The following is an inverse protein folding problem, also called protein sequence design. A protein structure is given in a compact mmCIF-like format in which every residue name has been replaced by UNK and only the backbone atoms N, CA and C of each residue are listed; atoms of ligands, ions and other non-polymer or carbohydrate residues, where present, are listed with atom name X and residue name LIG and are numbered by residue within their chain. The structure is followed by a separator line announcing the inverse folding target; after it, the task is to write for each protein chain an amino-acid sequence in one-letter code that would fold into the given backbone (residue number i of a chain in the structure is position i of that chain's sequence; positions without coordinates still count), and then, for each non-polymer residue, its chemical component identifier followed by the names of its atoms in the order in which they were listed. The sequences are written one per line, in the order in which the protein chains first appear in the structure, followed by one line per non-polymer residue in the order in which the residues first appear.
data_IF_225177258437
#
_entry.id   IF_225177258437
#
_cell.length_a   1.000
_cell.length_b   1.000
_cell.length_c   1.000
_cell.angle_alpha   90.00
_cell.angle_beta   90.00
_cell.angle_gamma   90.00
#
_symmetry.space_group_name_H-M   'P 1'
#
loop_
_entity.id
_entity.type
_entity.pdbx_description
1 polymer ?
#
# COMPACT_ATOMS: atom_id res chain seq x y z
N UNK A 1 11.86 -18.73 -12.30
CA UNK A 1 13.86 -19.25 -12.12
C UNK A 1 13.71 -18.22 -10.42
N UNK A 2 13.46 -18.85 -9.30
CA UNK A 2 13.54 -18.14 -8.51
C UNK A 2 15.29 -17.57 -8.08
N UNK A 3 15.38 -16.22 -8.39
CA UNK A 3 16.70 -15.72 -8.05
C UNK A 3 17.30 -16.20 -6.70
N UNK A 4 18.67 -16.87 -6.67
CA UNK A 4 19.18 -16.64 -5.46
C UNK A 4 19.71 -15.67 -4.34
N UNK A 5 19.15 -15.66 -3.02
CA UNK A 5 19.72 -15.04 -2.36
C UNK A 5 21.07 -15.16 -2.18
N UNK A 6 21.71 -13.76 -2.45
CA UNK A 6 22.99 -13.60 -1.28
C UNK A 6 23.37 -13.72 -0.58
N UNK A 7 24.67 -14.15 -0.09
CA UNK A 7 24.72 -14.52 1.22
C UNK A 7 25.39 -13.24 1.80
N UNK A 8 25.35 -13.24 3.47
CA UNK A 8 25.97 -12.39 4.23
C UNK A 8 27.61 -11.56 3.66
N UNK A 9 28.08 -12.53 3.36
CA UNK A 9 29.59 -12.08 2.89
C UNK A 9 29.43 -11.70 1.46
N UNK A 10 28.97 -12.09 0.87
CA UNK A 10 28.60 -11.31 -0.87
C UNK A 10 27.97 -9.82 -0.22
N UNK A 11 26.84 -9.69 0.12
CA UNK A 11 26.14 -8.38 0.82
C UNK A 11 27.38 -7.49 1.37
N UNK A 12 28.41 -8.28 2.16
CA UNK A 12 29.48 -7.32 2.74
C UNK A 12 30.69 -6.70 1.79
N UNK A 13 30.76 -7.33 0.79
CA UNK A 13 31.54 -6.65 -0.22
C UNK A 13 30.92 -5.76 -1.44
N UNK A 14 29.59 -5.82 -1.44
CA UNK A 14 28.80 -5.10 -2.69
C UNK A 14 29.44 -3.31 -2.25
N UNK A 15 30.22 -3.04 -3.02
CA UNK A 15 30.20 -2.02 -2.94
C UNK A 15 29.42 -0.82 -3.50
N UNK A 16 28.45 -1.52 -4.45
CA UNK A 16 27.26 -0.60 -4.94
C UNK A 16 26.18 -0.61 -3.23
N UNK A 17 26.02 -1.57 -2.92
CA UNK A 17 25.35 -1.72 -1.85
C UNK A 17 26.12 -0.59 -0.36
N UNK A 18 26.83 -0.98 -0.20
CA UNK A 18 28.17 0.32 1.07
C UNK A 18 27.37 1.87 0.21
N UNK A 19 27.27 2.15 -0.88
CA UNK A 19 26.90 3.11 -1.46
C UNK A 19 26.05 3.85 -1.52
N UNK A 20 25.19 3.03 -1.53
CA UNK A 20 23.56 3.20 -1.12
C UNK A 20 23.65 3.62 0.12
N UNK A 21 24.17 2.91 0.81
CA UNK A 21 23.22 3.23 2.14
C UNK A 21 24.64 4.47 3.47
N UNK A 22 25.79 5.21 2.49
CA UNK A 22 26.21 5.97 2.90
C UNK A 22 25.90 7.22 3.24
N UNK A 23 25.98 7.90 4.52
CA UNK A 23 25.00 8.76 5.00
C UNK A 23 23.76 8.40 6.02
N UNK A 24 23.54 7.67 6.02
CA UNK A 24 22.37 7.08 6.36
C UNK A 24 21.84 7.64 8.23
N UNK A 25 23.43 7.67 9.14
CA UNK A 25 23.45 7.80 10.31
C UNK A 25 22.81 8.95 10.42
N UNK A 26 23.34 9.86 9.64
CA UNK A 26 23.15 11.33 9.81
C UNK A 26 21.79 11.94 9.58
N UNK A 27 20.79 11.16 8.77
CA UNK A 27 19.35 11.27 8.52
C UNK A 27 18.54 11.01 9.62
N UNK A 28 19.03 9.84 10.21
CA UNK A 28 18.73 9.15 11.48
C UNK A 28 18.56 9.82 13.14
N UNK A 29 19.82 10.51 12.99
CA UNK A 29 20.60 11.40 13.72
C UNK A 29 19.04 12.37 14.27
N UNK A 30 19.09 13.03 13.02
CA UNK A 30 17.75 14.39 12.83
C UNK A 30 16.36 13.88 13.33
N UNK A 31 16.34 12.11 12.96
CA UNK A 31 14.71 11.74 12.79
C UNK A 31 14.65 11.90 14.73
N UNK A 32 15.83 11.32 15.44
CA UNK A 32 15.47 11.04 16.93
C UNK A 32 15.46 12.17 17.73
N UNK A 33 15.89 13.19 17.23
CA UNK A 33 15.90 14.81 17.84
C UNK A 33 14.61 15.45 17.87
N UNK A 34 13.74 14.97 16.73
CA UNK A 34 12.21 15.74 16.48
C UNK A 34 11.11 14.95 17.12
N UNK A 35 10.11 15.54 17.61
CA UNK A 35 8.93 14.71 18.53
C UNK A 35 7.86 14.37 17.24
N UNK A 36 7.47 13.67 17.25
CA UNK A 36 5.82 13.38 15.77
C UNK A 36 5.33 14.29 16.07
N UNK A 37 5.07 15.19 16.94
CA UNK A 37 3.80 16.44 17.13
C UNK A 37 4.78 17.11 16.26
N UNK A 38 5.57 18.06 16.24
CA UNK A 38 6.58 18.67 15.32
C UNK A 38 6.43 18.81 13.73
N UNK A 39 6.42 16.61 13.71
CA UNK A 39 6.53 16.28 12.29
C UNK A 39 5.23 16.67 11.95
N UNK A 40 4.30 16.38 12.85
CA UNK A 40 2.57 16.65 11.75
C UNK A 40 3.01 17.77 11.67
N UNK A 41 3.41 18.96 12.05
CA UNK A 41 2.76 20.34 12.01
C UNK A 41 3.72 21.05 10.99
N UNK A 42 5.00 20.17 10.80
CA UNK A 42 6.09 21.08 9.84
C UNK A 42 5.76 20.36 8.19
N UNK A 43 5.04 21.27 7.65
CA UNK A 43 5.13 21.39 6.12
C UNK A 43 6.16 21.09 5.14
N UNK A 44 6.29 20.30 4.45
CA UNK A 44 7.31 20.70 3.58
C UNK A 44 6.86 21.93 2.31
N UNK A 45 8.07 22.78 2.84
CA UNK A 45 7.49 23.18 1.75
C UNK A 45 8.41 23.75 0.93
N UNK A 46 8.26 24.08 -0.73
CA UNK A 46 8.87 24.36 -2.12
C UNK A 46 8.44 25.42 -2.78
N UNK A 47 9.41 26.12 -3.02
CA UNK A 47 9.62 27.51 -4.11
C UNK A 47 9.55 27.29 -5.34
N UNK A 48 7.64 27.21 -5.48
CA UNK A 48 7.44 27.00 -6.80
C UNK A 48 7.85 25.58 -7.61
N UNK A 49 7.85 24.62 -6.36
CA UNK A 49 7.23 23.14 -7.56
C UNK A 49 6.32 22.48 -6.57
N UNK A 50 5.61 21.62 -7.89
CA UNK A 50 4.60 20.97 -7.70
C UNK A 50 4.94 19.45 -6.71
N UNK A 51 3.98 18.96 -6.14
CA UNK A 51 4.77 17.30 -5.63
C UNK A 51 4.70 16.73 -6.87
N UNK A 52 5.97 15.96 -6.75
CA UNK A 52 6.00 14.74 -8.19
C UNK A 52 6.22 13.53 -7.43
N UNK A 53 5.71 12.29 -8.14
CA UNK A 53 6.22 10.85 -7.64
C UNK A 53 7.45 10.90 -8.36
N UNK A 54 8.55 10.55 -7.74
CA UNK A 54 10.07 9.77 -8.06
C UNK A 54 9.92 8.90 -9.28
N UNK A 55 10.53 8.88 -10.28
CA UNK A 55 11.17 8.23 -11.07
C UNK A 55 12.13 7.55 -11.22
N UNK A 56 12.53 6.18 -10.75
CA UNK A 56 13.42 5.67 -10.87
C UNK A 56 14.48 5.79 -9.50
N UNK A 57 16.44 4.76 -9.09
CA UNK A 57 16.40 5.01 -7.81
C UNK A 57 17.75 5.22 -8.59
N UNK A 58 18.11 6.40 -7.62
CA UNK A 58 20.07 6.86 -7.66
C UNK A 58 20.43 6.07 -6.80
N UNK A 59 21.71 5.74 -7.15
CA UNK A 59 22.59 4.93 -6.37
C UNK A 59 23.58 5.81 -4.78
N UNK A 60 22.68 7.18 -4.74
CA UNK A 60 23.58 7.87 -3.91
C UNK A 60 22.25 8.49 -3.19
N UNK A 61 22.59 8.06 -2.08
CA UNK A 61 21.33 7.84 -0.88
C UNK A 61 20.33 9.67 -0.49
N UNK A 62 21.39 10.45 -0.72
CA UNK A 62 20.75 11.88 -0.31
C UNK A 62 20.73 12.30 -1.55
N UNK A 63 20.32 12.13 -2.81
CA UNK A 63 19.84 12.41 -3.74
C UNK A 63 18.69 11.74 -4.29
N UNK A 64 18.41 10.25 -4.12
CA UNK A 64 17.56 9.33 -3.97
C UNK A 64 16.21 9.95 -2.23
N UNK A 65 16.66 10.40 -1.08
CA UNK A 65 15.97 11.19 -0.21
C UNK A 65 15.24 12.30 -1.05
N UNK A 66 16.22 13.06 -1.51
CA UNK A 66 15.85 14.15 -2.08
C UNK A 66 14.80 14.02 -2.95
N UNK A 67 14.59 13.25 -4.27
CA UNK A 67 13.38 12.91 -5.02
C UNK A 67 12.69 12.46 -4.05
N UNK A 68 12.57 11.46 -3.33
CA UNK A 68 11.38 11.01 -2.51
C UNK A 68 10.54 11.92 -1.58
N UNK A 69 11.38 13.34 -0.52
CA UNK A 69 11.14 14.18 -0.55
C UNK A 69 10.15 15.34 -1.09
N UNK A 70 10.40 15.16 -2.73
CA UNK A 70 9.70 16.24 -3.53
C UNK A 70 7.93 15.38 -3.77
N UNK A 71 7.96 13.93 -3.23
CA UNK A 71 7.02 13.68 -3.12
C UNK A 71 5.81 14.01 -1.73
N UNK A 72 6.32 14.87 -1.43
CA UNK A 72 5.45 14.83 0.04
C UNK A 72 5.77 16.82 0.23
N UNK A 73 5.76 17.34 -0.80
CA UNK A 73 5.73 18.69 -1.32
C UNK A 73 4.45 19.34 -0.72
N UNK A 74 4.31 20.02 -0.06
CA UNK A 74 2.57 20.78 0.68
C UNK A 74 2.30 19.66 1.60
N UNK A 75 2.69 18.64 2.09
CA UNK A 75 2.24 17.16 2.97
C UNK A 75 3.16 17.42 4.50
N UNK A 76 2.52 17.06 5.35
CA UNK A 76 3.80 16.70 6.85
C UNK A 76 5.01 15.70 6.29
N UNK A 77 5.64 16.74 7.17
CA UNK A 77 7.12 16.11 7.10
C UNK A 77 7.15 14.62 7.85
N UNK A 78 6.25 14.72 9.07
CA UNK A 78 6.02 12.93 9.24
C UNK A 78 5.82 11.90 8.51
N UNK A 79 4.96 12.07 7.12
CA UNK A 79 4.61 11.76 6.15
C UNK A 79 6.21 11.33 5.08
N UNK A 80 6.97 12.18 5.03
CA UNK A 80 8.01 12.14 4.46
C UNK A 80 9.18 11.11 5.32
N UNK A 81 9.26 11.33 6.77
CA UNK A 81 9.91 10.23 7.76
C UNK A 81 9.81 8.77 7.69
N UNK A 82 7.95 8.89 7.39
CA UNK A 82 7.83 7.48 7.11
C UNK A 82 8.52 6.86 5.95
N UNK A 83 7.96 7.47 4.74
CA UNK A 83 8.95 7.27 3.47
C UNK A 83 10.42 6.59 3.97
N UNK A 84 11.04 7.69 3.96
CA UNK A 84 12.69 7.87 4.35
C UNK A 84 13.06 5.65 5.14
N UNK A 85 11.91 5.73 6.14
CA UNK A 85 12.45 5.07 7.16
C UNK A 85 12.71 3.57 6.32
N UNK A 86 11.93 3.62 5.20
CA UNK A 86 11.27 2.35 4.43
C UNK A 86 12.39 2.50 3.19
N UNK A 87 12.80 3.75 2.78
CA UNK A 87 13.98 3.72 2.07
C UNK A 87 15.44 3.41 2.80
N UNK A 88 15.74 3.45 3.99
CA UNK A 88 16.56 3.11 4.57
C UNK A 88 16.76 1.62 5.18
N UNK A 89 15.45 0.96 5.07
CA UNK A 89 15.74 -0.29 5.44
C UNK A 89 16.07 -0.99 4.35
N UNK A 90 15.09 -0.68 2.71
CA UNK A 90 15.24 -1.18 1.20
C UNK A 90 16.54 -0.97 1.28
N UNK A 91 17.53 -0.29 1.51
CA UNK A 91 19.23 -0.24 1.37
C UNK A 91 19.63 -0.73 2.26
N UNK A 92 19.08 -1.80 3.62
CA UNK A 92 19.88 -2.21 4.49
C UNK A 92 20.69 -1.51 5.20
N UNK A 93 20.16 -0.10 5.25
CA UNK A 93 20.88 0.82 6.32
C UNK A 93 20.21 0.21 7.93
N UNK A 94 21.07 0.01 8.58
CA UNK A 94 20.52 -0.30 10.01
C UNK A 94 19.37 -0.72 10.04
N UNK A 95 18.90 -2.14 9.60
CA UNK A 95 17.67 -2.66 9.50
C UNK A 95 16.82 -2.54 10.67
N UNK A 96 17.13 -3.18 11.88
CA UNK A 96 16.92 -3.06 13.19
C UNK A 96 16.52 -1.99 13.87
N UNK A 97 17.39 -1.37 13.88
CA UNK A 97 16.70 0.26 14.41
C UNK A 97 15.82 0.86 14.02
N UNK A 98 16.23 1.29 12.67
CA UNK A 98 15.22 1.55 11.68
C UNK A 98 13.97 1.21 11.52
N UNK A 99 13.93 -0.17 11.64
CA UNK A 99 12.59 -1.11 11.80
C UNK A 99 12.04 -0.52 12.86
N UNK A 100 12.56 -0.90 14.31
CA UNK A 100 12.02 0.27 15.60
C UNK A 100 11.88 1.06 15.62
N UNK A 101 12.07 2.30 14.70
CA UNK A 101 11.68 3.98 14.93
C UNK A 101 10.16 3.29 13.94
N UNK A 102 10.15 2.96 12.86
CA UNK A 102 9.16 2.67 11.82
C UNK A 102 8.29 2.09 12.52
N UNK A 103 8.34 0.94 13.31
CA UNK A 103 6.99 0.95 14.05
C UNK A 103 6.67 1.07 15.18
N UNK A 104 7.65 2.23 16.07
CA UNK A 104 7.26 2.82 16.85
C UNK A 104 6.82 4.15 16.38
N UNK A 105 6.85 5.16 15.48
CA UNK A 105 5.81 5.98 14.84
C UNK A 105 4.97 5.22 14.11
N UNK A 106 4.52 4.29 13.59
CA UNK A 106 3.10 3.26 13.77
C UNK A 106 2.34 3.24 14.85
N UNK A 107 2.97 3.13 15.80
CA UNK A 107 2.02 2.66 17.31
C UNK A 107 1.37 4.01 17.86
N UNK A 108 2.47 4.85 17.63
CA UNK A 108 2.04 6.06 17.78
C UNK A 108 0.94 6.99 17.35
N UNK A 109 1.52 7.18 15.89
CA UNK A 109 0.75 7.76 14.92
C UNK A 109 -0.57 7.27 14.05
N UNK A 110 -0.54 5.83 13.72
CA UNK A 110 -1.43 4.83 13.08
C UNK A 110 -2.51 6.21 12.26
N UNK A 111 -3.18 6.60 13.22
CA UNK A 111 -4.57 7.20 12.49
C UNK A 111 -4.06 8.49 11.48
N UNK A 112 -3.64 9.13 11.92
CA UNK A 112 -2.77 10.05 11.41
C UNK A 112 -2.09 9.43 10.27
N UNK A 113 -1.55 8.26 9.91
CA UNK A 113 -0.63 8.19 8.83
C UNK A 113 -1.25 7.19 7.91
N UNK A 114 -2.84 6.54 8.47
CA UNK A 114 -3.48 5.89 7.25
C UNK A 114 -4.35 6.74 6.97
N UNK A 115 -4.96 8.28 7.23
CA UNK A 115 -5.75 9.03 7.11
C UNK A 115 -4.64 9.97 5.60
N UNK A 116 -3.32 10.25 6.01
CA UNK A 116 -2.74 10.69 5.49
C UNK A 116 -2.08 10.60 4.03
N UNK A 117 -1.52 9.23 4.12
CA UNK A 117 -0.44 8.72 3.74
C UNK A 117 -1.15 7.72 2.10
N UNK A 118 -0.56 8.11 1.03
CA UNK A 118 -0.64 7.56 0.01
C UNK A 118 -1.14 6.11 -0.20
N UNK A 119 -1.97 5.22 -0.99
CA UNK A 119 -1.90 3.76 -0.85
C UNK A 119 -0.35 3.19 -1.34
N UNK A 120 0.67 3.48 -2.02
CA UNK A 120 1.58 2.81 -2.31
C UNK A 120 2.27 2.69 -0.99
N UNK A 121 2.58 4.40 -0.19
CA UNK A 121 3.14 3.89 0.88
C UNK A 121 2.49 3.22 2.16
N UNK A 122 0.85 3.47 2.33
CA UNK A 122 0.32 2.02 2.67
C UNK A 122 1.17 1.02 2.46
N UNK A 123 0.71 -0.08 1.44
CA UNK A 123 1.50 -0.68 1.03
C UNK A 123 3.05 -1.11 1.39
N UNK A 124 3.74 -0.52 1.27
CA UNK A 124 5.03 -0.32 1.77
C UNK A 124 5.06 -0.17 3.25
N UNK A 125 3.86 0.04 4.09
CA UNK A 125 4.10 0.01 5.57
C UNK A 125 3.67 -1.83 5.73
N UNK A 126 2.58 -2.49 5.04
CA UNK A 126 2.18 -3.63 5.00
C UNK A 126 3.52 -4.26 4.54
N UNK A 127 4.08 -4.51 3.79
CA UNK A 127 5.42 -5.17 3.17
C UNK A 127 6.37 -4.77 4.14
N UNK A 128 6.96 -3.87 4.95
CA UNK A 128 8.14 -3.69 5.64
C UNK A 128 7.26 -4.39 7.02
N UNK A 129 6.32 -4.98 7.79
CA UNK A 129 5.92 -5.36 8.34
C UNK A 129 6.13 -7.05 8.48
N UNK A 130 5.32 -7.20 6.87
CA UNK A 130 5.98 -8.92 6.74
C UNK A 130 6.83 -9.21 6.88
N UNK A 131 8.30 -8.14 6.00
CA UNK A 131 9.50 -9.05 6.15
C UNK A 131 10.47 -8.70 7.21
N UNK A 132 9.83 -8.04 8.64
CA UNK A 132 10.47 -7.68 9.32
C UNK A 132 10.01 -7.83 11.17
N UNK A 133 8.83 -7.62 10.80
CA UNK A 133 8.37 -8.19 12.66
C UNK A 133 8.08 -9.25 12.62
N UNK A 134 8.20 -9.57 14.31
CA UNK A 134 8.88 -10.91 15.10
C UNK A 134 7.50 -11.39 15.00
N UNK A 135 6.05 -10.56 15.01
CA UNK A 135 5.04 -10.97 15.29
C UNK A 135 4.46 -11.43 14.08
N UNK A 136 4.20 -13.04 14.29
CA UNK A 136 3.53 -13.83 13.09
C UNK A 136 2.06 -13.45 13.07
N UNK A 137 0.76 -12.61 13.86
CA UNK A 137 0.11 -11.90 13.68
C UNK A 137 -0.04 -11.01 13.23
N UNK A 138 0.65 -10.24 12.92
CA UNK A 138 0.36 -8.28 12.19
C UNK A 138 1.39 -9.13 11.07
N UNK A 139 1.93 -10.14 10.64
CA UNK A 139 2.58 -10.39 9.28
C UNK A 139 1.46 -10.65 8.72
N UNK A 140 0.35 -11.87 9.60
CA UNK A 140 -0.09 -12.66 8.78
C UNK A 140 -1.31 -11.47 8.41
N UNK A 141 -1.94 -10.19 9.44
CA UNK A 141 -2.99 -9.37 8.77
C UNK A 141 -2.37 -8.43 7.86
N UNK A 142 -1.44 -8.07 8.17
CA UNK A 142 -1.11 -7.31 7.04
C UNK A 142 -0.61 -7.71 5.84
N UNK A 143 -0.45 -8.99 5.40
CA UNK A 143 -0.42 -9.29 4.37
C UNK A 143 -1.55 -9.70 3.54
N UNK A 144 -2.90 -9.43 3.56
CA UNK A 144 -3.92 -8.73 2.90
C UNK A 144 -4.41 -7.59 2.05
N UNK A 145 -2.91 -6.66 3.20
CA UNK A 145 -2.98 -5.46 2.00
C UNK A 145 -2.65 -5.62 0.46
N UNK A 146 -1.20 -5.99 0.81
CA UNK A 146 -0.74 -6.82 -0.66
C UNK A 146 -1.13 -7.56 -1.34
N UNK A 147 -1.90 -8.13 -0.91
CA UNK A 147 -2.84 -9.54 -1.72
C UNK A 147 -3.74 -8.92 -2.87
N UNK A 148 -4.74 -8.19 -1.46
CA UNK A 148 -5.93 -7.24 -2.11
C UNK A 148 -5.45 -6.22 -3.04
N UNK A 149 -4.55 -5.90 -2.84
CA UNK A 149 -4.04 -4.51 -4.05
C UNK A 149 -2.92 -5.04 -5.20
N UNK A 150 -2.47 -6.10 -5.21
CA UNK A 150 -1.94 -6.62 -6.19
C UNK A 150 -2.74 -7.38 -7.63
N UNK A 151 -3.92 -7.91 -6.49
CA UNK A 151 -4.85 -8.23 -7.48
C UNK A 151 -5.62 -7.31 -8.16
N UNK A 152 -6.26 -6.28 -7.83
CA UNK A 152 -6.26 -4.85 -8.37
C UNK A 152 -6.01 -4.75 -9.43
N UNK A 153 -4.38 -4.39 -8.64
CA UNK A 153 -3.31 -3.79 -10.14
C UNK A 153 -3.45 -4.47 -11.13
N UNK A 154 -3.82 -6.03 -10.92
CA UNK A 154 -3.07 -6.59 -12.26
C UNK A 154 -4.45 -6.85 -13.17
N UNK A 155 -5.82 -7.04 -12.37
CA UNK A 155 -7.30 -6.66 -13.77
C UNK A 155 -7.08 -5.56 -14.00
N UNK A 156 -6.30 -4.14 -13.27
CA UNK A 156 -7.04 -3.26 -13.95
C UNK A 156 -5.75 -2.84 -14.91
N UNK A 157 -4.80 -3.23 -15.00
CA UNK A 157 -3.67 -3.70 -15.48
C UNK A 157 -3.64 -4.21 -16.66
N UNK A 158 -4.45 -5.53 -16.92
CA UNK A 158 -5.07 -6.48 -17.79
C UNK A 158 -6.17 -5.11 -18.53
N UNK A 159 -6.96 -4.75 -17.91
CA UNK A 159 -7.94 -3.56 -18.56
C UNK A 159 -7.61 -2.44 -19.14
N UNK A 160 -6.05 -2.18 -18.67
CA UNK A 160 -5.73 -0.56 -19.54
C UNK A 160 -4.98 -1.02 -20.66
N UNK A 161 -3.93 -2.74 -20.67
CA UNK A 161 -3.92 -3.06 -22.10
C UNK A 161 -4.98 -3.57 -23.04
N UNK A 162 -5.83 -3.89 -22.60
CA UNK A 162 -7.17 -4.59 -23.62
C UNK A 162 -7.73 -3.13 -23.97
N UNK A 163 -7.95 -1.47 -23.21
CA UNK A 163 -7.96 -0.56 -23.30
C UNK A 163 -9.52 -0.50 -23.80
N UNK A 164 -10.25 -0.79 -22.27
CA UNK A 164 -11.05 -1.49 -21.33
C UNK A 164 -11.40 -0.50 -20.24
N UNK A 165 -12.49 0.61 -20.22
CA UNK A 165 -12.35 1.79 -19.09
C UNK A 165 -13.43 2.12 -18.93
N UNK A 166 -13.99 2.59 -17.81
CA UNK A 166 -15.14 3.22 -17.20
C UNK A 166 -16.64 3.70 -18.17
N UNK A 167 -15.85 4.22 -19.49
CA UNK A 167 -16.54 4.52 -20.79
C UNK A 167 -17.25 2.91 -21.31
N UNK A 168 -16.44 2.15 -21.61
CA UNK A 168 -16.91 0.89 -22.03
C UNK A 168 -17.96 0.22 -21.43
N UNK A 169 -18.81 0.02 -22.32
CA UNK A 169 -20.39 0.04 -22.05
C UNK A 169 -20.39 -1.47 -21.26
N UNK A 170 -21.44 -1.25 -20.73
CA UNK A 170 -21.66 -2.92 -20.15
C UNK A 170 -22.31 -4.00 -21.22
N UNK A 171 -22.03 -5.06 -21.41
CA UNK A 171 -22.73 -5.53 -22.71
C UNK A 171 -23.82 -6.64 -21.89
N UNK A 172 -24.94 -5.94 -22.31
CA UNK A 172 -26.32 -6.44 -21.14
C UNK A 172 -27.04 -7.87 -21.55
N UNK A 173 -26.26 -8.50 -23.20
CA UNK A 173 -26.50 -9.79 -23.40
C UNK A 173 -25.50 -11.06 -21.86
N UNK A 174 -24.28 -10.28 -21.39
CA UNK A 174 -23.08 -10.82 -20.49
C UNK A 174 -23.56 -10.79 -18.92
N UNK A 175 -24.10 -9.20 -18.99
CA UNK A 175 -25.41 -9.06 -17.53
C UNK A 175 -26.63 -9.92 -17.07
N UNK A 176 -27.14 -10.32 -18.58
CA UNK A 176 -28.59 -11.27 -18.34
C UNK A 176 -28.04 -12.76 -17.92
N UNK A 177 -26.78 -12.93 -18.92
CA UNK A 177 -26.54 -14.52 -18.45
C UNK A 177 -25.64 -14.87 -17.01
N UNK A 178 -25.46 -13.68 -16.56
CA UNK A 178 -24.71 -13.79 -15.13
C UNK A 178 -25.95 -13.82 -14.34
N UNK A 179 -27.12 -13.02 -14.74
CA UNK A 179 -28.24 -12.96 -13.67
C UNK A 179 -29.13 -14.17 -13.73
N UNK A 180 -29.50 -14.96 -15.06
CA UNK A 180 -30.43 -15.81 -15.21
C UNK A 180 -29.38 -17.29 -15.23
N UNK A 181 -28.22 -17.51 -15.17
CA UNK A 181 -27.58 -19.08 -15.30
C UNK A 181 -25.87 -18.63 -14.21
N UNK A 182 -25.50 -19.40 -13.79
CA UNK A 182 -24.33 -20.38 -13.33
C UNK A 182 -23.37 -19.76 -14.66
N UNK A 183 -22.47 -18.75 -14.35
CA UNK A 183 -21.70 -18.36 -15.79
C UNK A 183 -20.26 -18.76 -14.90
N UNK A 184 -19.61 -20.34 -15.36
CA UNK A 184 -18.23 -20.57 -15.09
C UNK A 184 -17.37 -19.59 -15.59
N UNK A 185 -15.95 -19.64 -14.31
CA UNK A 185 -14.75 -18.85 -14.93
C UNK A 185 -13.63 -19.41 -14.90
N UNK A 186 -13.48 -19.92 -13.77
CA UNK A 186 -12.25 -21.23 -14.01
C UNK A 186 -12.12 -21.90 -12.36
N UNK A 187 -11.43 -23.26 -12.62
CA UNK A 187 -11.78 -23.93 -11.57
C UNK A 187 -12.28 -24.28 -10.65
N UNK A 188 -14.02 -24.12 -11.15
CA UNK A 188 -15.43 -24.47 -10.27
C UNK A 188 -16.02 -23.15 -9.80
N UNK A 189 -15.24 -22.27 -9.68
CA UNK A 189 -15.55 -20.60 -9.65
C UNK A 189 -16.56 -20.09 -10.72
N UNK A 190 -17.77 -19.62 -10.26
CA UNK A 190 -18.25 -18.90 -10.90
C UNK A 190 -18.09 -17.21 -11.01
N UNK A 191 -18.72 -16.51 -12.20
CA UNK A 191 -18.82 -15.22 -11.94
C UNK A 191 -19.47 -14.65 -10.73
N UNK A 192 -19.16 -13.48 -10.58
CA UNK A 192 -20.07 -12.36 -9.63
C UNK A 192 -20.96 -11.72 -9.99
N UNK A 193 -22.30 -12.13 -9.44
CA UNK A 193 -23.42 -11.32 -9.80
C UNK A 193 -23.82 -9.98 -9.48
N UNK A 194 -23.80 -9.08 -9.72
CA UNK A 194 -23.88 -7.53 -9.65
C UNK A 194 -25.17 -7.30 -9.42
N UNK A 195 -25.52 -7.18 -7.45
CA UNK A 195 -26.98 -6.88 -7.17
C UNK A 195 -27.21 -7.81 -6.54
N UNK A 196 -26.42 -9.16 -6.15
CA UNK A 196 -27.01 -10.45 -5.63
C UNK A 196 -25.90 -11.14 -4.83
N UNK A 197 -24.72 -10.95 -5.20
CA UNK A 197 -23.62 -12.08 -5.01
C UNK A 197 -23.47 -11.07 -3.60
N UNK A 198 -23.36 -11.97 -2.19
CA UNK A 198 -22.86 -10.98 -1.01
C UNK A 198 -21.46 -12.00 -0.62
N UNK A 199 -20.06 -12.49 -1.50
CA UNK A 199 -19.29 -12.88 -1.05
C UNK A 199 -18.42 -11.70 -0.96
N UNK A 200 -18.35 -10.36 -1.62
CA UNK A 200 -17.22 -9.36 -1.04
C UNK A 200 -18.13 -8.79 0.24
N UNK A 201 -19.61 -8.87 0.58
CA UNK A 201 -19.14 -8.58 1.94
C UNK A 201 -19.66 -9.07 2.72
N UNK A 202 -19.41 -10.49 2.75
CA UNK A 202 -18.73 -11.70 3.64
C UNK A 202 -16.90 -11.24 3.95
N UNK A 203 -16.66 -11.30 2.57
CA UNK A 203 -14.99 -11.24 2.82
C UNK A 203 -14.69 -9.90 3.77
N UNK A 204 -15.46 -8.79 3.30
CA UNK A 204 -15.22 -7.18 4.33
C UNK A 204 -15.12 -7.56 5.60
N UNK A 205 -16.61 -8.06 6.99
CA UNK A 205 -16.49 -8.92 7.66
C UNK A 205 -15.81 -9.32 8.03
N UNK A 206 -15.03 -10.64 7.15
CA UNK A 206 -13.82 -11.35 7.98
C UNK A 206 -13.07 -10.76 7.83
N UNK A 207 -12.13 -10.06 6.81
CA UNK A 207 -11.17 -9.24 6.76
C UNK A 207 -11.19 -8.13 8.31
N UNK A 208 -12.48 -7.89 8.41
CA UNK A 208 -13.01 -6.75 9.79
C UNK A 208 -12.83 -7.15 11.10
N UNK A 209 -12.72 -8.42 10.91
CA UNK A 209 -12.60 -9.34 12.12
C UNK A 209 -10.98 -9.86 12.50
N UNK A 210 -10.35 -9.97 11.34
CA UNK A 210 -9.17 -10.29 11.01
C UNK A 210 -7.83 -8.99 11.39
N UNK A 211 -8.48 -7.97 11.08
CA UNK A 211 -7.81 -6.89 11.22
C UNK A 211 -7.82 -6.06 12.51
N UNK A 212 -8.72 -6.72 13.13
CA UNK A 212 -9.27 -7.05 15.20
C UNK A 212 -8.25 -6.98 15.70
N UNK A 213 -7.65 -7.97 15.27
CA UNK A 213 -6.86 -9.33 15.85
C UNK A 213 -5.45 -8.35 16.27
N UNK A 214 -4.91 -6.79 15.42
CA UNK A 214 -3.66 -6.72 15.90
C UNK A 214 -4.12 -4.28 15.72
N UNK A 215 -3.40 -3.85 17.04
CA UNK A 215 -3.47 -2.52 16.27
C UNK A 215 -3.29 -1.72 14.67
N UNK A 216 -2.15 -2.56 14.18
CA UNK A 216 -1.53 -2.39 13.14
C UNK A 216 -3.23 -2.51 12.11
N UNK A 217 -4.04 -3.65 12.18
CA UNK A 217 -4.80 -4.02 11.30
C UNK A 217 -5.37 -2.61 10.54
N UNK A 218 -5.68 -1.42 10.98
CA UNK A 218 -6.25 0.00 10.77
C UNK A 218 -5.25 -0.01 9.28
N UNK A 219 -4.38 0.06 8.82
CA UNK A 219 -3.66 0.09 7.63
C UNK A 219 -4.22 -0.93 6.55
N UNK A 220 -4.66 -2.24 6.51
CA UNK A 220 -5.36 -3.37 5.65
C UNK A 220 -6.66 -2.81 5.61
N UNK A 221 -7.75 -2.18 6.75
CA UNK A 221 -9.10 -1.72 6.46
C UNK A 221 -9.18 -0.15 5.75
N UNK A 222 -8.20 0.58 5.39
CA UNK A 222 -8.25 1.56 5.28
C UNK A 222 -7.44 1.36 3.32
N UNK A 223 -6.33 0.51 3.09
CA UNK A 223 -6.45 -0.13 1.86
C UNK A 223 -7.94 -0.75 1.20
N UNK A 224 -8.58 -1.73 1.92
CA UNK A 224 -9.69 -1.67 1.55
C UNK A 224 -11.02 -0.86 1.30
N UNK A 225 -10.55 -0.20 2.12
CA UNK A 225 -11.83 1.28 2.12
C UNK A 225 -11.65 2.40 0.62
N UNK A 226 -9.94 1.99 1.11
CA UNK A 226 -9.67 3.48 -0.27
C UNK A 226 -10.10 2.81 -1.91
N UNK A 227 -10.17 1.38 -2.01
CA UNK A 227 -10.03 0.84 -3.24
C UNK A 227 -11.79 1.22 -3.93
N UNK A 228 -12.59 1.58 -2.75
CA UNK A 228 -14.14 1.85 -3.14
C UNK A 228 -14.29 3.64 -3.22
N UNK A 229 -13.48 4.47 -3.25
CA UNK A 229 -13.14 5.64 -3.42
C UNK A 229 -13.39 6.30 -4.78
N UNK A 230 -13.72 7.35 -5.03
CA UNK A 230 -13.95 7.70 -6.68
C UNK A 230 -12.94 7.61 -7.44
N UNK A 231 -12.06 8.76 -6.49
CA UNK A 231 -10.92 8.93 -7.04
C UNK A 231 -10.15 7.97 -7.78
N UNK A 232 -10.01 6.57 -7.41
CA UNK A 232 -8.79 4.83 -7.96
C UNK A 232 -9.91 4.83 -8.63
N UNK A 233 -10.99 4.99 -9.07
CA UNK A 233 -11.82 3.91 -10.61
C UNK A 233 -11.46 2.72 -10.83
N UNK A 234 -10.98 1.88 -10.09
CA UNK A 234 -10.86 0.45 -10.18
C UNK A 234 -12.34 -0.46 -9.55
N UNK A 235 -12.00 -2.13 -10.16
CA UNK A 235 -12.76 -2.84 -9.97
C UNK A 235 -14.03 -3.00 -8.80
N UNK A 236 -13.10 -2.38 -7.61
CA UNK A 236 -14.01 -2.53 -6.54
C UNK A 236 -15.19 -1.27 -6.90
N UNK A 237 -14.85 0.00 -7.26
CA UNK A 237 -15.43 1.05 -7.52
C UNK A 237 -16.53 0.70 -8.51
N UNK A 238 -16.25 0.15 -9.42
CA UNK A 238 -17.31 -0.24 -10.55
C UNK A 238 -18.09 -1.05 -10.23
N UNK A 239 -17.70 -2.35 -9.20
CA UNK A 239 -18.67 -2.95 -9.01
C UNK A 239 -20.08 -2.46 -7.89
N UNK A 240 -19.03 -1.70 -7.05
CA UNK A 240 -19.95 -1.24 -5.94
C UNK A 240 -20.80 -0.35 -6.77
N UNK A 241 -21.31 0.48 -7.68
CA UNK A 241 -22.07 1.29 -8.48
C UNK A 241 -23.07 0.07 -9.09
N UNK A 242 -22.71 -0.89 -9.44
CA UNK A 242 -23.28 -2.06 -10.23
C UNK A 242 -24.57 -3.04 -9.07
N UNK A 243 -24.02 -2.39 -7.55
CA UNK A 243 -24.39 -3.17 -6.86
C UNK A 243 -25.78 -2.54 -6.23
N UNK A 244 -26.91 -2.13 -6.60
CA UNK A 244 -27.77 -1.67 -6.43
C UNK A 244 -29.00 -2.24 -5.39
N UNK A 245 -29.07 -3.38 -5.60
CA UNK A 245 -30.03 -4.27 -4.19
C UNK A 245 -29.69 -3.94 -3.04
N UNK A 246 -30.99 -3.50 -2.23
CA UNK A 246 -30.74 -3.28 -0.85
C UNK A 246 -30.13 -4.29 0.02
N UNK A 247 -30.56 -5.43 0.15
CA UNK A 247 -29.92 -6.69 0.65
C UNK A 247 -28.99 -7.00 0.22
N UNK A 248 -27.66 -6.88 -0.57
CA UNK A 248 -27.01 -7.28 -0.89
C UNK A 248 -25.79 -5.82 -1.28
N UNK A 249 -26.53 -4.70 -0.58
CA UNK A 249 -25.59 -3.53 -0.66
C UNK A 249 -24.33 -3.42 -0.49
N UNK A 250 -23.71 -2.81 -1.31
CA UNK A 250 -21.94 -2.30 -0.54
C UNK A 250 -22.23 -1.83 0.67
N UNK A 251 -21.43 -2.32 1.69
CA UNK A 251 -21.21 -1.73 2.43
C UNK A 251 -21.03 -0.40 2.81
N UNK A 252 -21.27 0.60 4.13
CA UNK A 252 -21.05 1.60 4.41
C UNK A 252 -19.86 1.91 4.99
#
# INVERSE_FOLDING_TARGET
MIHRRKSAFEKWFSFTRHRRRFGADEHVQRLDAQGFEKLRESIIQSEGDDAKYAHGASVNLDEHLAKVRREFIGQSELLYQHAMLIVLIRREADVAANYERFKRMWMAERDFLTTHLDMRWLLSACDTFIDLDTDPLLRAVAMNGPLLANTVKLGETERFILGVNAETPDKQAALDELWTHRVGLFDGVSGFIPGTDDTLRNMRWRLEDVCKLHPLGVVVMEIFDRLQRDANENVYLRFKKRHTREKTRWWD
#
